data_IF_093642635457
#
_entry.id   IF_093642635457
#
_cell.length_a   1.000
_cell.length_b   1.000
_cell.length_c   1.000
_cell.angle_alpha   90.00
_cell.angle_beta   90.00
_cell.angle_gamma   90.00
#
_symmetry.space_group_name_H-M   'P 1'
#
loop_
_entity.id
_entity.type
_entity.pdbx_description
1 polymer ?
#
# COMPACT_ATOMS: atom_id res chain seq x y z
N UNK A 1 19.00 21.67 -0.15
CA UNK A 1 18.63 20.70 1.12
C UNK A 1 17.35 20.89 0.30
N UNK A 2 16.12 21.86 0.56
CA UNK A 2 14.25 21.79 0.12
C UNK A 2 14.01 21.05 -1.09
N UNK A 3 14.96 21.39 -2.19
CA UNK A 3 14.87 20.90 -3.81
C UNK A 3 14.67 18.88 -3.54
N UNK A 4 15.55 18.62 -2.95
CA UNK A 4 15.98 17.19 -2.76
C UNK A 4 14.92 16.71 -1.98
N UNK A 5 14.13 17.05 -1.19
CA UNK A 5 12.94 16.66 -0.25
C UNK A 5 11.91 16.54 -1.11
N UNK A 6 11.39 17.74 -1.65
CA UNK A 6 10.28 18.04 -2.82
C UNK A 6 10.48 17.26 -3.90
N UNK A 7 11.50 16.65 -3.95
CA UNK A 7 11.68 15.88 -5.36
C UNK A 7 11.17 14.35 -5.06
N UNK A 8 12.10 14.12 -3.50
CA UNK A 8 11.24 12.85 -3.07
C UNK A 8 10.03 12.71 -2.68
N UNK A 9 9.53 13.97 -2.00
CA UNK A 9 8.20 13.34 -2.34
C UNK A 9 7.46 13.34 -3.38
N UNK A 10 7.41 14.07 -4.50
CA UNK A 10 7.19 13.97 -6.09
C UNK A 10 7.17 12.64 -6.31
N UNK A 11 8.56 12.04 -5.94
CA UNK A 11 9.00 10.47 -6.52
C UNK A 11 8.15 9.07 -5.80
N UNK A 12 8.11 9.71 -4.26
CA UNK A 12 7.30 8.95 -3.65
C UNK A 12 5.82 8.78 -3.89
N UNK A 13 5.17 9.57 -4.24
CA UNK A 13 3.49 10.33 -4.59
C UNK A 13 3.32 9.68 -6.08
N UNK A 14 4.44 9.66 -6.86
CA UNK A 14 4.37 9.06 -8.06
C UNK A 14 4.58 7.64 -8.46
N UNK A 15 5.88 7.16 -7.65
CA UNK A 15 6.06 5.56 -7.36
C UNK A 15 4.68 5.06 -6.37
N UNK A 16 4.12 5.37 -5.75
CA UNK A 16 2.77 5.31 -4.80
C UNK A 16 1.57 4.57 -6.01
N UNK A 17 1.45 5.59 -6.35
CA UNK A 17 0.38 5.82 -7.71
C UNK A 17 0.13 4.73 -8.27
N UNK A 18 1.51 4.86 -8.66
CA UNK A 18 1.95 3.92 -10.22
C UNK A 18 1.76 2.53 -9.68
N UNK A 19 2.50 1.68 -8.63
CA UNK A 19 2.36 0.46 -8.03
C UNK A 19 0.69 0.11 -7.79
N UNK A 20 0.44 1.14 -6.53
CA UNK A 20 -1.70 0.61 -6.69
C UNK A 20 -2.07 0.53 -7.91
N UNK A 21 -2.08 1.22 -8.84
CA UNK A 21 -2.57 1.00 -10.16
C UNK A 21 -2.30 -0.36 -10.88
N UNK A 22 -1.07 -0.41 -10.93
CA UNK A 22 -0.61 -1.53 -11.33
C UNK A 22 -1.33 -2.96 -10.78
N UNK A 23 -1.26 -2.74 -9.30
CA UNK A 23 -1.64 -3.99 -8.52
C UNK A 23 -3.18 -4.16 -8.79
N UNK A 24 -3.54 -2.82 -9.35
CA UNK A 24 -5.24 -2.95 -8.97
C UNK A 24 -5.30 -3.86 -10.50
N UNK A 25 -4.87 -3.11 -11.58
CA UNK A 25 -4.74 -3.77 -13.06
C UNK A 25 -4.46 -5.60 -13.31
N UNK A 26 -3.51 -5.85 -12.32
CA UNK A 26 -3.41 -7.12 -12.41
C UNK A 26 -5.05 -8.09 -11.57
N UNK A 27 -5.51 -7.31 -10.53
CA UNK A 27 -6.64 -7.96 -9.76
C UNK A 27 -7.43 -8.08 -11.08
N UNK A 28 -7.75 -6.74 -11.57
CA UNK A 28 -8.60 -6.60 -12.76
C UNK A 28 -8.97 -7.49 -13.84
N UNK A 29 -8.08 -7.34 -14.32
CA UNK A 29 -7.32 -8.24 -15.51
C UNK A 29 -6.80 -9.71 -15.65
N UNK A 30 -6.41 -10.69 -14.47
CA UNK A 30 -6.27 -11.83 -14.47
C UNK A 30 -6.88 -12.27 -13.06
N UNK A 31 -7.48 -13.93 -13.77
CA UNK A 31 -8.11 -14.77 -12.96
C UNK A 31 -7.03 -15.19 -11.75
N UNK A 32 -7.84 -15.69 -10.63
CA UNK A 32 -6.93 -15.77 -9.59
C UNK A 32 -5.53 -16.63 -9.37
N UNK A 33 -6.07 -18.09 -10.35
CA UNK A 33 -5.35 -18.83 -10.48
C UNK A 33 -3.83 -18.39 -11.02
N UNK A 34 -3.99 -17.42 -11.95
CA UNK A 34 -2.74 -16.54 -12.64
C UNK A 34 -1.63 -15.99 -11.75
N UNK A 35 -3.00 -15.11 -11.30
CA UNK A 35 -2.34 -14.02 -10.36
C UNK A 35 -0.70 -13.99 -9.44
N UNK A 36 -0.87 -14.94 -9.33
CA UNK A 36 0.64 -15.77 -8.67
C UNK A 36 1.85 -15.58 -9.55
N UNK A 37 1.63 -15.96 -10.84
CA UNK A 37 2.38 -16.13 -12.02
C UNK A 37 2.73 -14.37 -11.78
N UNK A 38 2.28 -13.50 -12.68
CA UNK A 38 2.21 -11.82 -12.63
C UNK A 38 2.94 -11.62 -11.58
N UNK A 39 2.07 -11.76 -10.17
CA UNK A 39 2.78 -11.48 -8.94
C UNK A 39 4.81 -11.84 -8.92
N UNK A 40 4.68 -13.24 -9.21
CA UNK A 40 6.24 -13.42 -9.13
C UNK A 40 7.07 -12.66 -10.38
N UNK A 41 6.35 -12.11 -11.65
CA UNK A 41 6.95 -11.41 -12.67
C UNK A 41 7.35 -9.64 -11.70
N UNK A 42 6.46 -9.90 -11.40
CA UNK A 42 6.70 -8.20 -10.97
C UNK A 42 7.79 -8.67 -9.82
N UNK A 43 7.81 -9.93 -8.48
CA UNK A 43 8.83 -10.02 -8.05
C UNK A 43 10.49 -10.04 -8.00
N UNK A 44 10.53 -10.97 -9.32
CA UNK A 44 11.87 -10.52 -10.35
C UNK A 44 12.17 -9.52 -10.81
N UNK A 45 11.48 -8.33 -11.39
CA UNK A 45 11.65 -7.33 -11.52
C UNK A 45 12.01 -6.25 -10.36
N UNK A 46 11.51 -6.57 -9.68
CA UNK A 46 11.55 -6.10 -8.29
C UNK A 46 13.31 -6.56 -7.43
N UNK A 47 13.33 -7.84 -7.64
CA UNK A 47 14.77 -8.50 -6.98
C UNK A 47 15.64 -8.00 -8.12
N UNK A 48 15.80 -7.87 -9.50
CA UNK A 48 16.52 -7.55 -10.43
C UNK A 48 16.89 -6.29 -9.98
N UNK A 49 15.94 -5.36 -9.93
CA UNK A 49 15.90 -4.01 -10.03
C UNK A 49 17.24 -3.37 -8.73
N UNK A 50 16.51 -4.29 -7.16
CA UNK A 50 17.28 -3.81 -6.19
C UNK A 50 18.43 -4.45 -6.17
N UNK A 51 18.69 -5.55 -7.13
CA UNK A 51 20.77 -6.10 -7.17
C UNK A 51 21.31 -4.96 -8.06
N UNK A 52 20.55 -4.71 -9.40
CA UNK A 52 21.55 -3.80 -10.17
C UNK A 52 21.22 -2.11 -9.73
N UNK A 53 20.75 -1.41 -9.09
CA UNK A 53 20.61 -0.65 -8.39
C UNK A 53 21.28 0.42 -7.40
N UNK A 54 21.83 -0.82 -6.44
CA UNK A 54 23.16 -0.24 -5.70
C UNK A 54 24.46 -0.43 -6.78
N UNK A 55 24.67 -1.45 -7.80
CA UNK A 55 25.59 -1.43 -8.17
C UNK A 55 26.29 -0.54 -9.15
N UNK A 56 24.86 -0.46 -9.97
CA UNK A 56 24.95 1.03 -10.92
C UNK A 56 25.04 2.15 -9.95
N UNK A 57 24.33 2.21 -9.01
CA UNK A 57 24.08 3.97 -8.34
C UNK A 57 25.38 3.85 -7.44
N UNK A 58 26.51 2.90 -6.99
CA UNK A 58 27.61 3.06 -6.62
C UNK A 58 29.00 3.39 -7.48
N UNK A 59 28.88 2.60 -8.62
CA UNK A 59 29.91 2.93 -9.84
C UNK A 59 29.94 3.93 -10.11
N UNK A 60 28.67 4.72 -10.72
CA UNK A 60 28.36 6.09 -10.79
C UNK A 60 28.76 6.99 -9.79
N UNK A 61 28.62 6.92 -8.32
CA UNK A 61 28.90 7.56 -7.17
C UNK A 61 30.25 7.35 -6.81
N UNK A 62 31.31 6.78 -7.16
CA UNK A 62 32.74 6.53 -6.86
C UNK A 62 32.82 7.65 -8.25
N UNK A 63 32.88 7.45 -9.54
CA UNK A 63 33.03 8.54 -10.37
C UNK A 63 33.01 9.86 -10.28
N UNK A 64 32.17 10.38 -8.89
CA UNK A 64 31.84 11.82 -8.68
C UNK A 64 30.47 12.39 -9.52
N UNK A 65 29.71 11.36 -10.25
CA UNK A 65 28.65 11.55 -11.40
C UNK A 65 27.38 11.18 -10.72
N UNK A 66 27.08 11.65 -9.48
CA UNK A 66 26.29 11.25 -8.93
C UNK A 66 24.32 11.15 -9.61
N UNK A 67 24.96 12.32 -10.06
CA UNK A 67 23.49 13.11 -10.95
C UNK A 67 22.71 12.38 -12.27
N UNK A 68 24.16 11.64 -12.85
CA UNK A 68 23.58 10.55 -13.78
C UNK A 68 22.49 9.87 -13.42
N UNK A 69 22.57 9.29 -11.73
CA UNK A 69 21.68 8.06 -11.65
C UNK A 69 19.82 8.82 -11.90
N UNK A 70 19.76 10.27 -11.96
CA UNK A 70 18.53 10.89 -12.14
C UNK A 70 18.12 10.73 -13.67
N UNK A 71 19.52 11.48 -14.80
CA UNK A 71 19.12 11.42 -15.84
C UNK A 71 19.15 9.69 -16.71
N UNK A 72 19.25 8.72 -16.46
CA UNK A 72 19.19 7.54 -16.52
C UNK A 72 17.83 6.76 -16.34
N UNK A 73 17.17 7.99 -15.14
CA UNK A 73 15.68 6.94 -14.58
C UNK A 73 14.55 7.87 -16.07
N UNK A 74 15.19 9.31 -16.37
CA UNK A 74 14.17 9.97 -16.90
C UNK A 74 13.84 9.00 -18.51
N UNK A 75 14.76 8.43 -19.58
CA UNK A 75 14.01 8.07 -20.85
C UNK A 75 13.47 6.68 -20.50
N UNK A 76 13.81 6.09 -19.16
CA UNK A 76 13.31 4.89 -18.71
C UNK A 76 11.34 5.13 -18.89
N UNK A 77 11.22 6.14 -17.50
CA UNK A 77 10.24 6.41 -16.71
C UNK A 77 9.66 7.02 -18.27
N UNK A 78 10.69 7.60 -19.54
CA UNK A 78 9.76 8.63 -20.78
C UNK A 78 9.10 7.70 -21.14
N UNK A 79 9.65 6.10 -21.93
CA UNK A 79 9.39 5.33 -22.58
C UNK A 79 8.28 4.74 -22.17
N UNK A 80 8.09 3.98 -20.89
CA UNK A 80 7.01 3.59 -19.58
C UNK A 80 5.68 4.16 -20.09
N UNK A 81 6.14 6.01 -20.01
CA UNK A 81 4.72 6.64 -20.47
C UNK A 81 4.26 6.45 -21.76
N UNK A 82 5.41 6.56 -22.57
CA UNK A 82 4.48 6.29 -23.95
C UNK A 82 3.72 4.87 -23.86
N UNK A 83 4.64 3.87 -24.17
CA UNK A 83 3.58 2.62 -23.58
C UNK A 83 2.41 2.69 -23.17
N UNK A 84 2.10 3.52 -21.92
CA UNK A 84 0.72 3.26 -20.80
C UNK A 84 0.06 4.21 -22.28
N UNK A 85 0.46 5.38 -22.60
CA UNK A 85 -0.61 6.31 -23.24
C UNK A 85 -1.00 5.90 -24.41
N UNK A 86 -0.06 4.69 -25.30
CA UNK A 86 -1.01 4.19 -26.72
C UNK A 86 -1.67 2.70 -26.35
N UNK A 87 -1.22 2.48 -25.23
CA UNK A 87 -1.40 0.31 -25.20
C UNK A 87 -2.80 0.54 -23.95
N UNK A 88 -2.25 1.46 -23.06
CA UNK A 88 -3.48 1.35 -21.88
C UNK A 88 -5.04 2.03 -21.98
N UNK A 89 -5.99 1.17 -23.20
CA UNK A 89 -7.03 1.61 -23.40
C UNK A 89 -8.28 0.91 -21.32
N UNK A 90 -8.23 1.66 -21.06
CA UNK A 90 -8.98 1.53 -19.48
C UNK A 90 -10.59 2.16 -19.66
N UNK A 91 -11.20 1.52 -19.92
CA UNK A 91 -12.86 2.07 -19.83
C UNK A 91 -13.02 2.72 -18.42
N UNK A 92 -12.83 3.93 -18.84
CA UNK A 92 -12.67 5.23 -17.27
C UNK A 92 -14.29 5.17 -16.77
N UNK A 93 -14.57 5.02 -15.45
CA UNK A 93 -15.15 4.90 -14.46
C UNK A 93 -16.19 6.81 -14.86
N UNK A 94 -17.53 6.22 -15.23
CA UNK A 94 -18.14 7.93 -15.10
C UNK A 94 -18.72 8.11 -13.81
N UNK A 95 -18.51 9.69 -13.38
CA UNK A 95 -18.87 9.91 -12.35
C UNK A 95 -18.24 11.00 -11.20
N UNK A 96 -19.04 11.59 -10.49
CA UNK A 96 -18.55 12.71 -9.76
C UNK A 96 -17.86 12.95 -8.76
N UNK A 97 -16.35 13.73 -8.82
CA UNK A 97 -15.39 13.42 -7.57
C UNK A 97 -16.05 12.94 -6.02
N UNK A 98 -17.05 13.59 -5.93
CA UNK A 98 -17.85 13.36 -4.24
C UNK A 98 -18.44 12.07 -4.38
N UNK A 99 -18.79 11.42 -5.45
CA UNK A 99 -19.13 9.50 -5.70
C UNK A 99 -18.26 9.05 -5.80
N UNK A 100 -17.29 9.45 -6.24
CA UNK A 100 -15.64 8.39 -6.27
C UNK A 100 -15.17 8.31 -4.58
N UNK A 101 -15.25 9.74 -4.16
CA UNK A 101 -15.09 9.01 -2.53
C UNK A 101 -15.65 8.73 -1.67
N UNK A 102 -16.84 9.21 -2.22
CA UNK A 102 -17.76 7.95 -0.91
C UNK A 102 -18.07 6.22 -1.32
N UNK A 103 -17.26 6.16 -2.58
CA UNK A 103 -17.28 4.92 -2.69
C UNK A 103 -15.81 4.29 -2.63
N UNK A 104 -14.89 4.90 -2.28
CA UNK A 104 -13.66 4.69 -1.35
C UNK A 104 -13.63 4.02 -0.01
N UNK A 105 -12.88 2.61 0.14
CA UNK A 105 -12.74 1.68 1.15
C UNK A 105 -12.15 2.42 2.02
N UNK A 106 -12.84 3.48 3.02
CA UNK A 106 -12.02 4.43 4.37
C UNK A 106 -11.64 3.46 4.79
N UNK A 107 -11.93 2.17 5.32
CA UNK A 107 -11.10 1.32 6.63
C UNK A 107 -9.70 0.73 6.02
N UNK A 108 -9.57 0.27 4.50
CA UNK A 108 -8.79 -0.34 4.13
C UNK A 108 -7.41 1.03 4.12
N UNK A 109 -8.09 1.78 3.54
CA UNK A 109 -7.87 3.51 3.49
C UNK A 109 -6.83 3.79 4.69
N UNK A 110 -7.30 4.03 5.89
CA UNK A 110 -6.96 4.38 7.31
C UNK A 110 -6.15 3.00 7.68
N UNK A 111 -5.92 2.08 7.68
CA UNK A 111 -5.16 0.76 7.55
C UNK A 111 -4.04 0.94 7.10
N UNK A 112 -3.91 0.91 5.70
CA UNK A 112 -2.88 1.66 4.81
C UNK A 112 -1.86 2.88 5.38
N UNK A 113 -2.53 3.77 5.85
CA UNK A 113 -1.79 4.77 6.54
C UNK A 113 -1.58 4.68 8.03
N UNK A 114 -2.38 4.04 8.74
CA UNK A 114 -1.92 3.97 10.16
C UNK A 114 -0.64 2.42 10.27
N UNK A 115 -0.09 1.61 9.18
CA UNK A 115 1.13 0.82 8.80
C UNK A 115 1.65 1.43 8.20
N UNK A 116 1.43 2.40 7.50
CA UNK A 116 2.82 3.51 7.12
C UNK A 116 3.19 4.03 7.83
N UNK A 117 2.57 5.04 8.70
CA UNK A 117 2.93 5.58 9.60
C UNK A 117 3.79 5.04 11.10
N UNK A 118 2.80 3.96 11.75
CA UNK A 118 3.02 2.94 12.44
C UNK A 118 4.71 2.37 12.03
N UNK A 119 5.05 2.18 10.75
CA UNK A 119 6.42 1.27 10.67
C UNK A 119 7.34 2.65 10.70
N UNK A 120 7.09 3.88 10.02
CA UNK A 120 7.62 5.01 9.77
C UNK A 120 8.43 5.11 10.99
N UNK A 121 7.62 5.52 12.37
CA UNK A 121 7.73 6.36 13.30
C UNK A 121 8.69 4.88 14.04
N UNK A 122 8.38 3.48 14.18
CA UNK A 122 9.01 2.39 14.56
C UNK A 122 10.35 2.15 14.34
N UNK A 123 10.75 2.89 12.84
CA UNK A 123 11.71 2.70 12.32
C UNK A 123 13.06 3.56 12.94
N UNK A 124 12.20 5.10 12.75
CA UNK A 124 12.75 6.41 13.21
C UNK A 124 12.99 6.24 14.85
N UNK A 125 12.41 5.33 15.56
CA UNK A 125 12.31 5.30 17.12
C UNK A 125 13.78 4.09 17.11
N UNK A 126 13.46 3.18 16.57
CA UNK A 126 14.45 2.09 16.57
C UNK A 126 16.15 2.74 16.30
N UNK A 127 16.56 3.60 15.15
CA UNK A 127 17.59 3.99 14.71
C UNK A 127 17.85 5.07 15.45
N UNK A 128 17.32 5.28 16.50
CA UNK A 128 17.70 6.36 17.81
C UNK A 128 18.38 5.86 18.85
N UNK A 129 17.44 4.58 19.24
CA UNK A 129 17.41 4.23 20.58
C UNK A 129 18.41 2.30 20.38
N UNK A 130 18.07 1.95 19.35
CA UNK A 130 19.30 0.43 19.12
C UNK A 130 20.71 1.03 19.48
N UNK A 131 21.41 -0.10 19.99
CA UNK A 131 23.24 0.01 20.24
C UNK A 131 23.68 0.15 19.08
N UNK A 132 24.51 0.66 18.32
CA UNK A 132 25.16 1.29 17.46
C UNK A 132 26.49 -0.47 16.91
N UNK A 133 26.56 -1.05 17.83
CA UNK A 133 27.30 -2.63 17.98
C UNK A 133 26.45 -3.11 16.89
N UNK A 134 24.93 -3.36 17.10
CA UNK A 134 23.92 -3.87 16.70
C UNK A 134 23.07 -3.47 15.63
N UNK A 135 23.43 -1.93 14.95
CA UNK A 135 22.86 -1.59 13.77
C UNK A 135 24.09 -1.80 12.81
N UNK A 136 25.54 -2.10 13.44
CA UNK A 136 26.43 -2.40 12.17
C UNK A 136 26.25 -3.80 11.84
N UNK A 137 25.66 -4.68 12.77
CA UNK A 137 25.75 -5.73 12.14
C UNK A 137 24.34 -6.28 11.26
N UNK A 138 23.49 -5.09 11.23
CA UNK A 138 22.33 -5.07 10.21
C UNK A 138 22.68 -5.15 8.87
N UNK A 139 22.34 -5.63 7.89
CA UNK A 139 23.10 -5.80 6.51
C UNK A 139 21.89 -4.77 5.69
N UNK A 140 20.66 -4.39 6.13
CA UNK A 140 20.19 -3.59 6.04
C UNK A 140 19.60 -2.08 7.06
N UNK A 141 20.27 -2.56 7.98
CA UNK A 141 19.64 -1.51 9.17
C UNK A 141 18.38 -2.00 9.67
N UNK A 142 17.62 -0.83 10.22
CA UNK A 142 16.26 -1.05 10.65
C UNK A 142 15.23 -0.69 10.26
N UNK A 143 15.75 -0.63 8.83
CA UNK A 143 14.31 -1.14 7.66
C UNK A 143 13.94 -2.25 7.70
N UNK A 144 13.91 -3.35 8.32
CA UNK A 144 13.11 -4.29 8.60
C UNK A 144 13.42 -4.83 10.09
N UNK A 145 12.55 -4.00 10.91
CA UNK A 145 12.89 -3.86 12.11
C UNK A 145 12.49 -5.17 12.87
N UNK A 146 11.67 -6.44 11.96
CA UNK A 146 11.22 -7.19 12.43
C UNK A 146 12.28 -8.22 12.40
N UNK A 147 13.09 -8.01 11.59
CA UNK A 147 14.17 -9.17 11.15
C UNK A 147 15.03 -9.73 12.50
N UNK A 148 15.12 -8.22 13.62
CA UNK A 148 15.31 -8.09 14.72
C UNK A 148 14.83 -9.04 16.05
N UNK A 149 13.74 -8.77 15.37
CA UNK A 149 12.93 -9.78 17.24
C UNK A 149 13.42 -11.05 17.30
N UNK A 150 13.49 -11.77 15.86
CA UNK A 150 14.35 -13.66 16.29
C UNK A 150 15.35 -13.25 17.23
N UNK A 151 16.16 -12.54 16.43
CA UNK A 151 18.00 -12.03 16.66
C UNK A 151 18.01 -11.91 18.70
N UNK A 152 16.47 -11.42 19.14
CA UNK A 152 16.82 -10.76 20.36
C UNK A 152 17.07 -11.90 21.57
N UNK A 153 16.74 -12.68 21.48
CA UNK A 153 16.80 -14.19 22.04
C UNK A 153 18.14 -14.88 21.90
N UNK A 154 19.43 -14.23 21.23
CA UNK A 154 20.17 -14.52 20.90
C UNK A 154 21.36 -13.71 21.87
N UNK A 155 20.83 -12.75 21.89
CA UNK A 155 22.11 -11.60 22.75
C UNK A 155 22.26 -11.77 24.16
N UNK A 156 24.04 -11.70 24.44
CA UNK A 156 23.77 -11.62 25.56
C UNK A 156 23.42 -10.42 26.34
N UNK A 157 23.25 -10.67 27.97
CA UNK A 157 22.83 -9.72 28.98
C UNK A 157 24.10 -9.27 28.89
N UNK A 158 24.46 -7.18 28.75
CA UNK A 158 23.04 -5.94 28.57
C UNK A 158 22.36 -5.82 27.39
N UNK A 159 23.06 -6.37 26.58
CA UNK A 159 22.40 -5.76 24.93
C UNK A 159 21.06 -5.98 24.74
N UNK A 160 20.28 -7.34 25.42
CA UNK A 160 19.53 -7.72 25.33
C UNK A 160 18.39 -6.82 25.88
N UNK A 161 18.75 -6.37 27.20
CA UNK A 161 17.95 -5.59 28.03
C UNK A 161 17.60 -3.90 27.27
N UNK A 162 18.75 -3.60 26.57
CA UNK A 162 18.62 -2.61 25.55
C UNK A 162 17.46 -2.70 24.92
N UNK A 163 18.20 -3.41 24.45
CA UNK A 163 16.71 -3.68 22.57
C UNK A 163 15.65 -3.77 23.25
N UNK A 164 15.44 -4.70 24.41
CA UNK A 164 13.76 -4.54 24.84
C UNK A 164 13.60 -3.57 25.21
N UNK A 165 14.19 -2.78 25.95
CA UNK A 165 13.46 -1.45 26.72
C UNK A 165 13.53 -0.34 24.98
N UNK A 166 14.26 -0.55 24.40
CA UNK A 166 14.34 0.42 22.92
C UNK A 166 13.29 -0.09 22.05
N UNK A 167 12.39 -1.40 22.06
CA UNK A 167 11.16 -1.40 21.27
C UNK A 167 10.19 -1.31 22.03
N UNK A 168 10.44 -1.43 23.58
CA UNK A 168 9.14 -1.26 24.34
C UNK A 168 8.61 0.42 24.28
N UNK A 169 9.62 1.62 24.37
CA UNK A 169 9.53 2.68 24.01
C UNK A 169 8.97 3.08 22.93
N UNK A 170 9.18 2.53 21.77
CA UNK A 170 9.18 2.61 20.41
C UNK A 170 7.65 2.48 20.39
N UNK A 171 7.25 1.51 20.55
CA UNK A 171 5.60 0.90 20.37
C UNK A 171 5.22 2.36 21.65
N UNK A 172 5.31 2.47 22.20
CA UNK A 172 4.97 3.44 23.40
C UNK A 172 4.59 4.59 22.30
N UNK A 173 5.53 5.40 21.91
CA UNK A 173 5.24 6.10 20.65
C UNK A 173 4.30 6.09 19.62
N UNK A 174 4.34 4.89 18.93
CA UNK A 174 3.29 4.74 18.05
C UNK A 174 1.57 4.66 18.73
N UNK A 175 1.46 3.96 20.11
CA UNK A 175 0.07 4.37 20.45
C UNK A 175 0.04 6.25 20.73
N UNK A 176 1.08 6.55 20.96
CA UNK A 176 0.74 8.47 21.21
C UNK A 176 0.23 8.68 20.13
N UNK A 177 1.08 8.69 18.91
CA UNK A 177 1.03 9.01 17.78
C UNK A 177 -0.64 8.54 17.65
N UNK A 178 -0.99 7.05 17.51
CA UNK A 178 -2.78 6.63 16.77
C UNK A 178 -3.42 7.47 17.92
N UNK A 179 -3.43 7.69 19.12
CA UNK A 179 -4.31 8.56 20.03
C UNK A 179 -4.41 10.28 19.05
N UNK A 180 -3.36 10.67 19.06
CA UNK A 180 -3.11 11.84 18.49
C UNK A 180 -4.28 11.91 17.15
N UNK A 181 -3.71 11.05 16.11
CA UNK A 181 -4.52 10.84 14.67
C UNK A 181 -6.01 10.59 15.00
N UNK A 182 -6.34 9.61 15.98
CA UNK A 182 -7.70 9.76 16.56
C UNK A 182 -8.25 10.61 17.17
N UNK A 183 -7.71 11.20 17.97
CA UNK A 183 -8.52 12.03 18.58
C UNK A 183 -8.98 13.49 17.39
N UNK A 184 -7.84 13.99 16.54
CA UNK A 184 -8.24 14.43 15.39
C UNK A 184 -9.50 14.30 14.35
N UNK A 185 -9.19 12.63 14.43
CA UNK A 185 -10.25 12.10 13.33
C UNK A 185 -11.97 12.38 14.21
N UNK A 186 -11.59 12.35 15.39
CA UNK A 186 -12.55 13.02 16.12
C UNK A 186 -13.21 14.04 15.87
N UNK A 187 -12.30 14.96 16.00
CA UNK A 187 -12.69 16.24 16.16
C UNK A 187 -13.24 16.78 14.71
N UNK A 188 -12.57 16.28 13.81
CA UNK A 188 -12.83 16.44 12.30
C UNK A 188 -14.44 15.67 11.62
N UNK A 189 -14.58 14.69 12.43
CA UNK A 189 -16.16 13.85 12.36
C UNK A 189 -17.41 14.59 12.99
N UNK A 190 -17.06 15.73 13.96
CA UNK A 190 -18.08 16.48 14.66
C UNK A 190 -18.51 17.62 13.56
N UNK A 191 -17.67 18.26 12.46
CA UNK A 191 -17.86 19.14 11.14
C UNK A 191 -18.15 18.36 10.08
N UNK A 192 -18.23 17.19 9.83
CA UNK A 192 -19.25 15.94 8.75
C UNK A 192 -20.69 16.18 8.90
N UNK A 193 -20.88 17.06 7.75
CA UNK A 193 -22.53 16.99 7.59
C UNK A 193 -23.17 15.44 7.26
N UNK A 194 -23.83 15.01 7.41
CA UNK A 194 -24.41 13.78 7.12
C UNK A 194 -25.35 13.74 5.62
N UNK A 195 -24.70 13.33 4.67
CA UNK A 195 -25.50 13.27 3.26
C UNK A 195 -26.31 12.41 3.62
N UNK A 196 -27.66 12.49 3.19
CA UNK A 196 -28.84 11.31 3.09
C UNK A 196 -28.21 10.05 2.56
N UNK A 197 -28.52 8.78 2.71
CA UNK A 197 -28.47 7.66 2.12
C UNK A 197 -29.21 7.68 0.60
N UNK A 198 -28.98 7.77 -0.46
CA UNK A 198 -29.74 7.36 -1.63
C UNK A 198 -30.52 5.98 -1.61
N UNK A 199 -31.63 6.27 -1.39
CA UNK A 199 -32.64 4.69 -1.28
C UNK A 199 -32.86 3.98 -2.61
N UNK A 200 -31.90 4.58 -3.52
CA UNK A 200 -32.65 3.68 -4.70
C UNK A 200 -31.81 3.07 -5.07
N UNK A 201 -32.11 1.23 -5.35
CA UNK A 201 -31.76 0.46 -5.71
C UNK A 201 -31.77 0.25 -6.94
N UNK A 202 -30.73 0.29 -7.85
CA UNK A 202 -30.74 0.52 -9.24
C UNK A 202 -30.81 -1.29 -9.78
N UNK A 203 -32.53 -1.36 -10.37
CA UNK A 203 -33.09 -2.44 -10.61
C UNK A 203 -32.08 -3.10 -11.62
N UNK A 204 -30.84 -2.15 -12.63
CA UNK A 204 -30.58 -2.81 -13.80
C UNK A 204 -29.54 -3.64 -13.07
N UNK A 205 -28.92 -4.19 -12.23
CA UNK A 205 -28.65 -5.52 -11.02
C UNK A 205 -28.87 -6.25 -11.03
N UNK A 206 -30.44 -6.38 -10.94
CA UNK A 206 -31.16 -7.79 -10.37
C UNK A 206 -30.68 -8.79 -11.44
N UNK A 207 -30.26 -10.32 -10.75
CA UNK A 207 -30.13 -11.55 -11.55
C UNK A 207 -31.50 -11.78 -12.26
N UNK A 208 -31.59 -11.48 -13.70
CA UNK A 208 -33.21 -12.07 -14.26
C UNK A 208 -33.13 -13.40 -13.89
N UNK A 209 -34.41 -13.72 -13.02
CA UNK A 209 -34.40 -15.39 -12.65
C UNK A 209 -35.16 -15.83 -14.19
N UNK A 210 -34.50 -16.40 -14.62
CA UNK A 210 -34.87 -17.21 -16.06
C UNK A 210 -36.29 -18.25 -15.63
N UNK A 211 -37.29 -17.48 -15.85
CA UNK A 211 -38.80 -17.87 -16.14
C UNK A 211 -38.80 -18.77 -17.12
N UNK A 212 -38.18 -19.94 -17.84
CA UNK A 212 -38.23 -20.94 -18.75
C UNK A 212 -37.92 -22.28 -18.90
N UNK A 213 -38.60 -23.29 -17.43
CA UNK A 213 -39.09 -24.20 -17.35
C UNK A 213 -40.16 -24.77 -17.09
N UNK A 214 -41.34 -24.93 -17.86
CA UNK A 214 -42.34 -25.46 -17.70
C UNK A 214 -42.43 -27.24 -17.11
N UNK A 215 -43.27 -27.72 -16.28
CA UNK A 215 -43.71 -29.09 -16.54
C UNK A 215 -43.96 -29.67 -14.82
N UNK A 216 -45.35 -29.93 -14.85
CA UNK A 216 -45.85 -31.26 -13.75
C UNK A 216 -46.34 -31.14 -12.34
N UNK A 217 -47.31 -31.56 -12.34
CA UNK A 217 -48.06 -32.04 -10.70
C UNK A 217 -48.88 -30.31 -10.52
N UNK A 218 -50.24 -30.07 -10.86
CA UNK A 218 -51.20 -31.45 -10.20
C UNK A 218 -51.89 -31.37 -8.96
N UNK A 219 -52.90 -30.88 -8.95
CA UNK A 219 -54.32 -30.74 -8.12
C UNK A 219 -54.45 -30.87 -6.81
N UNK A 220 -55.01 -30.05 -6.26
CA UNK A 220 -55.87 -30.66 -4.90
C UNK A 220 -56.36 -29.01 -4.90
N UNK A 221 -58.23 -29.44 -4.81
CA UNK A 221 -59.42 -28.20 -5.16
C UNK A 221 -59.93 -27.24 -3.89
N UNK A 222 -60.29 -26.01 -4.42
CA UNK A 222 -60.31 -25.37 -3.72
C UNK A 222 -61.48 -25.84 -2.69
N UNK A 223 -62.01 -25.44 -1.32
CA UNK A 223 -63.45 -25.28 -0.90
C UNK A 223 -63.79 -24.08 -0.10
N UNK A 224 -65.03 -23.34 -1.05
CA UNK A 224 -65.46 -22.52 -0.07
C UNK A 224 -66.08 -22.97 1.47
N UNK A 225 -66.30 -21.93 2.36
CA UNK A 225 -67.05 -21.02 2.93
C UNK A 225 -66.38 -20.03 3.92
#
# INVERSE_FOLDING_TARGET
MFWLIAGRTIQGAGGGGIQSVSDILISDLVSLERRGLYNAALGLTWGLASAIGPLVGGALAERGKWRWIFYLNLPIVGFSAVIVVFFLNLHKPHGTLKEKFARMDWITFAGVWGVSIGGAILQNQLSKRLPQELLAQLPQGVAVAYSIIPAINGLGEPLRGEVQQAFAKSIVVIWQVLTGVAALGILISLFMKALPLNTQVDETWGLENDQSTGRGEEILPKKSD
#
